data_IF_140651637735
#
_entry.id   IF_140651637735
#
_cell.length_a   1.000
_cell.length_b   1.000
_cell.length_c   1.000
_cell.angle_alpha   90.00
_cell.angle_beta   90.00
_cell.angle_gamma   90.00
#
_symmetry.space_group_name_H-M   'P 1'
#
loop_
_entity.id
_entity.type
_entity.pdbx_description
1 polymer ?
#
# COMPACT_ATOMS: atom_id res chain seq x y z
N UNK A 1 -3.91 -9.38 6.03
CA UNK A 1 -4.79 -9.41 5.50
C UNK A 1 -4.43 -8.69 3.85
N UNK A 2 -5.07 -8.35 3.21
CA UNK A 2 -4.83 -7.92 1.58
C UNK A 2 -5.62 -6.85 1.61
N UNK A 3 -4.92 -4.88 1.76
CA UNK A 3 -5.48 -4.01 1.55
C UNK A 3 -4.95 -3.38 0.41
N UNK A 4 -5.81 -2.26 0.21
CA UNK A 4 -5.88 -1.71 -1.30
C UNK A 4 -5.92 0.11 -1.35
N UNK A 5 -4.91 0.56 -1.89
CA UNK A 5 -4.56 2.23 -0.88
C UNK A 5 -4.38 2.58 -2.33
N UNK A 6 -4.73 4.08 -3.01
CA UNK A 6 -4.85 4.87 -4.05
C UNK A 6 -3.05 5.30 -3.79
N UNK A 7 -2.52 5.66 -4.81
CA UNK A 7 -1.08 6.47 -4.68
C UNK A 7 -1.26 7.85 -4.04
N UNK A 8 -1.96 8.35 -4.06
CA UNK A 8 -1.81 9.64 -3.00
C UNK A 8 -1.65 9.50 -1.80
N UNK A 9 -2.95 8.66 -1.14
CA UNK A 9 -2.90 8.08 -0.03
C UNK A 9 -1.02 7.40 0.24
N UNK A 10 -1.02 6.49 -0.82
CA UNK A 10 0.15 5.73 0.00
C UNK A 10 1.47 6.45 -0.44
N UNK A 11 1.60 7.50 -1.27
CA UNK A 11 2.89 8.54 -0.83
C UNK A 11 3.03 9.39 0.25
N UNK A 12 1.45 9.71 0.90
CA UNK A 12 1.56 10.66 2.44
C UNK A 12 1.78 9.83 3.55
N UNK A 13 1.75 8.36 3.16
CA UNK A 13 1.87 7.46 4.30
C UNK A 13 2.91 6.34 4.21
N UNK A 14 3.70 6.49 3.02
CA UNK A 14 4.58 5.53 2.52
C UNK A 14 5.33 4.74 3.92
N UNK A 15 6.07 5.70 4.86
CA UNK A 15 6.59 5.32 5.96
C UNK A 15 5.97 4.14 6.80
N UNK A 16 4.32 4.55 7.19
CA UNK A 16 3.81 3.16 7.81
C UNK A 16 3.35 2.42 7.26
N UNK A 17 3.01 2.49 5.59
CA UNK A 17 2.20 1.36 4.89
C UNK A 17 3.82 0.64 4.36
N UNK A 18 5.05 1.14 4.72
CA UNK A 18 6.14 -0.21 4.44
C UNK A 18 6.36 -0.69 6.35
N UNK A 19 6.17 -0.04 6.83
CA UNK A 19 6.22 -0.89 8.42
C UNK A 19 4.99 -2.07 8.57
N UNK A 20 4.29 -1.66 7.91
CA UNK A 20 2.75 -2.71 8.16
C UNK A 20 3.24 -3.85 7.84
N UNK A 21 3.69 -3.94 6.17
CA UNK A 21 4.10 -4.80 5.46
C UNK A 21 5.59 -5.29 5.67
N UNK A 22 6.74 -4.79 6.33
CA UNK A 22 8.03 -5.34 6.73
C UNK A 22 7.05 -6.22 8.46
N UNK A 23 6.95 -5.81 9.25
CA UNK A 23 6.69 -6.42 10.25
C UNK A 23 5.39 -6.52 10.83
N UNK A 24 3.76 -6.30 9.49
CA UNK A 24 3.05 -6.79 10.37
C UNK A 24 2.18 -8.22 9.10
N UNK A 25 3.42 -8.27 8.32
CA UNK A 25 2.67 -9.25 7.45
C UNK A 25 1.15 -8.92 6.40
N UNK A 26 1.25 -7.82 6.33
CA UNK A 26 0.30 -7.34 5.45
C UNK A 26 1.05 -7.25 3.83
N UNK A 27 -0.10 -6.72 2.75
CA UNK A 27 0.25 -7.55 1.15
C UNK A 27 -0.76 -6.17 1.08
N UNK A 28 -0.08 -4.92 0.38
CA UNK A 28 -0.87 -3.65 0.47
C UNK A 28 -0.56 -3.60 -1.20
N UNK A 29 -1.92 -3.84 -1.74
CA UNK A 29 -1.88 -3.24 -3.35
C UNK A 29 -1.89 -1.61 -3.46
N UNK A 30 -1.33 -1.03 -4.17
CA UNK A 30 -1.04 0.20 -4.73
C UNK A 30 -2.03 0.83 -5.93
N UNK A 31 -2.98 1.22 -5.96
CA UNK A 31 -3.62 1.68 -7.18
C UNK A 31 -3.39 3.04 -7.51
N UNK A 32 -3.48 2.87 -9.05
CA UNK A 32 -4.04 4.36 -9.41
C UNK A 32 -4.73 5.00 -10.45
N UNK A 33 -6.17 5.59 -10.19
CA UNK A 33 -7.13 5.92 -10.87
C UNK A 33 -8.26 4.26 -11.13
N UNK A 34 -8.20 3.92 -9.93
CA UNK A 34 -9.01 2.07 -9.70
C UNK A 34 -7.98 1.51 -10.66
N UNK A 35 -6.38 1.25 -11.00
CA UNK A 35 -6.26 0.13 -11.31
C UNK A 35 -4.61 -0.08 -10.87
N UNK A 36 -4.86 -1.12 -10.33
CA UNK A 36 -3.75 -1.41 -9.77
C UNK A 36 -2.06 -1.17 -10.29
N UNK A 37 -1.21 -0.93 -9.58
CA UNK A 37 0.06 -0.49 -10.43
C UNK A 37 1.40 -1.49 -9.39
N UNK A 38 0.91 -1.51 -7.58
CA UNK A 38 2.11 -2.05 -7.04
C UNK A 38 1.95 -2.71 -6.30
N UNK A 39 2.29 -3.94 -5.48
CA UNK A 39 2.17 -4.48 -4.28
C UNK A 39 3.32 -4.46 -3.61
N UNK A 40 2.77 -3.97 -2.33
CA UNK A 40 4.38 -4.13 -1.11
C UNK A 40 3.62 -5.01 0.05
#
# INVERSE_FOLDING_TARGET
MVGTVNVATARSNLSELMNRVAYGNEIIVIESRGKPKAAL
#
